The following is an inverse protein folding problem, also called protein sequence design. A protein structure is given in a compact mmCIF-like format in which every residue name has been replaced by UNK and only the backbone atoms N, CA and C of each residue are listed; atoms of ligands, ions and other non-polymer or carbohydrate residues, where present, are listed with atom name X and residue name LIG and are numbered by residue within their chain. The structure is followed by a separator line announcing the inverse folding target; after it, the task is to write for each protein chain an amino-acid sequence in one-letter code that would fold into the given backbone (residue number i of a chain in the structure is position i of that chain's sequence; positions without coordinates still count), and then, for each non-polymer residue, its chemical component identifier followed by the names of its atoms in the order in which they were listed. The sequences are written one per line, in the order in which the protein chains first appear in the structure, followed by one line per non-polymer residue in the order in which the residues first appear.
data_IF_759356911663
#
_entry.id   IF_759356911663
#
_cell.length_a   1.000
_cell.length_b   1.000
_cell.length_c   1.000
_cell.angle_alpha   90.00
_cell.angle_beta   90.00
_cell.angle_gamma   90.00
#
_symmetry.space_group_name_H-M   'P 1'
#
loop_
_entity.id
_entity.type
_entity.pdbx_description
1 polymer ?
#
# COMPACT_ATOMS: atom_id res chain seq x y z
N UNK A 1 3.77 20.42 10.23
CA UNK A 1 2.56 19.41 9.69
C UNK A 1 2.31 18.39 10.97
N UNK A 2 1.34 17.77 11.45
CA UNK A 2 1.20 16.86 12.56
C UNK A 2 0.84 15.58 12.39
N UNK A 3 1.06 14.53 12.32
CA UNK A 3 1.00 13.21 11.88
C UNK A 3 -0.93 12.94 13.17
N UNK A 4 -1.86 12.94 12.58
CA UNK A 4 -2.96 12.52 13.09
C UNK A 4 -2.14 10.98 14.53
N UNK A 5 -2.65 11.19 15.86
CA UNK A 5 -2.42 10.26 16.44
C UNK A 5 -3.33 8.66 16.93
N UNK A 6 -4.50 9.20 15.60
CA UNK A 6 -5.08 8.07 15.26
C UNK A 6 -4.68 7.21 14.63
N UNK A 7 -3.88 7.98 13.51
CA UNK A 7 -2.92 6.60 12.43
C UNK A 7 -2.32 6.27 13.34
N UNK A 8 -1.15 6.67 14.33
CA UNK A 8 -0.17 6.01 14.96
C UNK A 8 -0.21 4.81 15.50
N UNK A 9 -1.89 5.49 16.34
CA UNK A 9 -2.50 4.15 16.84
C UNK A 9 -3.17 3.15 16.43
N UNK A 10 -4.09 2.96 15.43
CA UNK A 10 -3.92 2.16 14.18
C UNK A 10 -2.54 1.13 13.98
N UNK A 11 -1.40 2.03 13.28
CA UNK A 11 -0.10 1.56 13.15
C UNK A 11 0.14 0.43 14.44
N UNK A 12 0.30 0.79 15.50
CA UNK A 12 0.51 0.23 16.76
C UNK A 12 -0.16 -0.94 17.20
N UNK A 13 -1.38 -0.92 17.20
CA UNK A 13 -2.24 -1.92 17.63
C UNK A 13 -2.72 -2.99 16.52
N UNK A 14 -2.63 -2.64 15.18
CA UNK A 14 -2.62 -3.63 14.08
C UNK A 14 -1.55 -4.40 13.63
N UNK A 15 -1.79 -5.68 13.10
CA UNK A 15 -0.57 -6.68 12.55
C UNK A 15 -0.38 -6.69 10.92
N UNK A 16 -1.60 -7.21 10.60
CA UNK A 16 -1.76 -7.46 8.97
C UNK A 16 -2.04 -6.19 8.54
N UNK A 17 -1.74 -5.68 7.58
CA UNK A 17 -2.11 -4.26 6.73
C UNK A 17 -1.48 -4.45 5.04
N UNK A 18 -2.76 -4.47 4.72
CA UNK A 18 -3.28 -4.21 2.97
C UNK A 18 -2.63 -2.53 2.66
N UNK A 19 -1.82 -2.02 1.84
CA UNK A 19 -1.59 -1.27 1.55
C UNK A 19 -2.09 -1.00 0.03
N UNK A 20 -2.52 -0.37 -0.71
CA UNK A 20 -2.98 -0.01 -1.60
C UNK A 20 -2.48 1.27 -2.55
N UNK A 21 -2.86 1.33 -4.00
CA UNK A 21 -2.73 2.67 -4.25
C UNK A 21 -3.50 2.67 -6.01
N UNK A 22 -3.89 3.62 -6.54
CA UNK A 22 -4.32 3.67 -7.68
C UNK A 22 -3.52 2.83 -9.01
N UNK A 23 -4.81 2.57 -9.73
CA UNK A 23 -4.08 2.40 -11.32
C UNK A 23 -3.59 3.57 -11.64
N UNK A 24 -2.83 2.75 -12.89
CA UNK A 24 -1.51 3.19 -13.38
C UNK A 24 -0.40 4.37 -12.46
N UNK A 25 0.09 3.63 -11.39
CA UNK A 25 0.71 4.15 -10.37
C UNK A 25 2.01 4.54 -11.23
N UNK A 26 2.00 6.26 -11.23
CA UNK A 26 3.12 7.00 -11.04
C UNK A 26 4.76 6.59 -10.04
N UNK A 27 5.66 7.51 -10.14
CA UNK A 27 6.40 7.42 -9.27
C UNK A 27 6.07 7.58 -7.95
N UNK A 28 4.89 8.47 -7.18
CA UNK A 28 4.73 8.68 -5.74
C UNK A 28 3.75 7.39 -5.58
N UNK A 29 3.18 7.00 -6.76
CA UNK A 29 2.44 6.16 -6.21
C UNK A 29 3.43 4.35 -6.04
N UNK A 30 4.11 4.56 -6.26
CA UNK A 30 5.39 4.01 -6.52
C UNK A 30 6.01 3.83 -5.09
N UNK A 31 6.83 5.02 -5.49
CA UNK A 31 7.87 5.27 -4.20
C UNK A 31 7.09 4.89 -2.54
N UNK A 32 5.49 5.56 -2.60
CA UNK A 32 4.99 5.70 -1.47
C UNK A 32 4.62 4.35 -1.04
N UNK A 33 4.48 3.51 -1.49
CA UNK A 33 3.94 1.78 -1.01
C UNK A 33 5.06 1.32 -0.64
N UNK A 34 5.96 1.46 -1.46
CA UNK A 34 7.41 0.75 -1.00
C UNK A 34 7.96 1.36 0.36
N UNK A 35 8.14 2.50 0.34
CA UNK A 35 8.47 2.92 1.23
C UNK A 35 7.42 2.57 2.75
N UNK A 36 6.77 2.67 2.62
CA UNK A 36 5.47 2.33 3.98
C UNK A 36 5.73 0.60 3.89
N UNK A 37 5.61 0.18 2.94
CA UNK A 37 5.34 -1.16 3.52
C UNK A 37 6.64 -1.46 3.71
N UNK A 38 8.12 -1.53 3.38
CA UNK A 38 9.19 -1.54 3.71
C UNK A 38 9.09 -1.27 5.45
N UNK A 39 8.96 -0.21 5.77
CA UNK A 39 8.61 0.93 7.13
C UNK A 39 8.06 -0.17 8.34
N UNK A 40 6.36 -0.62 7.32
CA UNK A 40 5.67 -1.36 8.45
C UNK A 40 6.51 -2.99 8.75
N UNK A 41 7.06 -3.53 7.57
CA UNK A 41 7.61 -4.56 7.91
C UNK A 41 8.97 -4.68 8.99
N UNK A 42 9.63 -3.24 8.68
CA UNK A 42 10.80 -3.70 9.67
C UNK A 42 10.27 -3.33 11.59
N UNK A 43 9.17 -2.41 11.71
CA UNK A 43 8.58 -2.43 12.62
C UNK A 43 7.63 -3.72 12.78
N UNK A 44 8.10 -4.91 12.38
CA UNK A 44 7.67 -6.54 12.88
C UNK A 44 5.90 -6.20 11.95
N UNK A 45 5.50 -5.78 11.43
CA UNK A 45 3.56 -5.97 10.65
C UNK A 45 3.95 -6.82 9.18
N UNK A 46 3.11 -7.14 9.38
CA UNK A 46 2.47 -8.05 7.63
C UNK A 46 2.00 -7.46 6.86
N UNK A 47 2.69 -7.33 6.21
CA UNK A 47 2.31 -6.34 4.93
C UNK A 47 2.37 -6.79 3.25
N UNK A 48 0.74 -6.61 3.16
CA UNK A 48 0.18 -6.83 1.20
C UNK A 48 0.61 -5.38 0.52
N UNK A 49 1.04 -5.43 -0.18
CA UNK A 49 1.30 -3.81 -1.32
C UNK A 49 0.69 -4.28 -2.24
N UNK A 50 -0.50 -3.73 -3.22
CA UNK A 50 -1.67 -3.88 -3.79
C UNK A 50 -1.40 -2.81 -4.71
N UNK A 51 -1.59 -2.87 -6.07
CA UNK A 51 -2.10 -2.16 -7.46
C UNK A 51 -2.22 -2.48 -8.30
N UNK A 52 -3.48 -2.60 -8.92
CA UNK A 52 -3.99 -2.41 -10.28
C UNK A 52 -3.24 -3.41 -11.20
N UNK A 53 -2.87 -2.22 -11.71
CA UNK A 53 -1.33 -1.90 -12.73
C UNK A 53 -0.38 -2.58 -12.35
N UNK A 54 0.33 -3.11 -13.12
CA UNK A 54 2.08 -3.11 -12.93
C UNK A 54 3.03 -1.71 -12.69
N UNK A 55 3.84 -1.75 -12.01
CA UNK A 55 4.74 -0.40 -11.83
C UNK A 55 5.66 -0.48 -13.09
N UNK A 56 5.33 0.48 -13.69
CA UNK A 56 5.96 1.27 -15.04
C UNK A 56 7.67 1.03 -15.12
N UNK A 57 7.89 0.38 -16.00
CA UNK A 57 9.66 0.11 -16.69
C UNK A 57 10.63 1.58 -15.89
N UNK A 58 10.00 2.86 -15.86
CA UNK A 58 10.81 3.63 -15.30
C UNK A 58 10.78 3.76 -13.79
N UNK A 59 9.65 3.23 -13.37
CA UNK A 59 9.76 3.12 -11.84
C UNK A 59 10.70 1.90 -11.25
N UNK A 60 11.17 0.93 -11.88
CA UNK A 60 11.31 -1.04 -11.85
C UNK A 60 12.96 -0.58 -10.95
N UNK A 61 13.81 0.69 -10.80
CA UNK A 61 14.87 0.57 -10.59
C UNK A 61 14.66 1.42 -8.92
N UNK A 62 13.53 1.30 -7.95
CA UNK A 62 13.16 1.28 -7.12
C UNK A 62 13.43 0.10 -6.47
N UNK A 63 14.24 0.12 -5.15
CA UNK A 63 14.01 -0.90 -4.45
C UNK A 63 13.23 -1.53 -3.67
N UNK A 64 12.58 -2.83 -4.32
CA UNK A 64 11.33 -3.21 -3.60
C UNK A 64 10.42 -3.31 -4.85
N UNK A 65 10.32 -2.38 -5.88
CA UNK A 65 9.34 -2.61 -7.05
C UNK A 65 8.76 -3.80 -6.84
N UNK A 66 9.28 -4.95 -6.83
CA UNK A 66 8.98 -6.27 -7.04
C UNK A 66 7.64 -6.66 -5.81
N UNK A 67 7.42 -5.76 -4.17
CA UNK A 67 7.17 -5.77 -3.54
C UNK A 67 5.63 -5.73 -3.87
N UNK A 68 5.24 -4.58 -5.18
CA UNK A 68 4.06 -4.63 -5.43
C UNK A 68 3.31 -5.76 -5.99
N UNK A 69 2.47 -6.09 -5.73
CA UNK A 69 1.52 -7.52 -6.51
C UNK A 69 0.38 -6.38 -7.32
N UNK A 70 -0.16 -7.30 -8.15
CA UNK A 70 -1.78 -6.98 -9.03
C UNK A 70 -2.66 -7.92 -8.56
N UNK A 71 -2.73 -8.92 -7.72
CA UNK A 71 -3.84 -9.41 -7.72
C UNK A 71 -4.41 -9.58 -5.99
N UNK A 72 -6.01 -9.42 -5.90
CA UNK A 72 -5.77 -9.41 -4.34
C UNK A 72 -6.11 -10.38 -3.65
N UNK A 73 -5.24 -10.40 -2.34
CA UNK A 73 -4.80 -11.62 -1.52
C UNK A 73 -6.09 -11.85 -1.17
N UNK A 74 -6.48 -13.32 -0.79
CA UNK A 74 -7.44 -14.07 -0.22
C UNK A 74 -7.65 -13.76 1.19
N UNK A 75 -6.94 -13.48 1.84
CA UNK A 75 -6.23 -13.36 3.51
C UNK A 75 -7.17 -12.09 3.98
N UNK A 76 -7.47 -11.58 5.22
CA UNK A 76 -8.04 -11.26 5.78
C UNK A 76 -6.80 -10.37 6.61
N UNK A 77 -6.79 -8.80 6.26
CA UNK A 77 -6.48 -7.76 6.91
C UNK A 77 -6.77 -7.02 8.34
N UNK A 78 -6.40 -6.78 9.13
CA UNK A 78 -7.02 -5.76 10.42
C UNK A 78 -6.62 -4.49 9.77
N UNK A 79 -6.12 -3.52 8.94
CA UNK A 79 -6.16 -2.28 8.29
C UNK A 79 -6.49 -1.99 6.97
N UNK A 80 -7.02 -1.53 6.20
CA UNK A 80 -6.64 -0.90 4.49
C UNK A 80 -5.93 0.24 4.53
N UNK A 81 -4.90 0.72 4.14
CA UNK A 81 -3.99 1.83 4.10
C UNK A 81 -4.34 2.45 2.42
N UNK A 82 -5.23 3.55 2.00
CA UNK A 82 -4.98 4.22 0.42
C UNK A 82 -3.79 5.06 0.50
N UNK A 83 -2.77 5.05 -0.31
CA UNK A 83 -1.65 5.95 -0.53
C UNK A 83 -2.03 6.38 -2.13
N UNK A 84 -1.55 8.05 -2.18
CA UNK A 84 -1.78 8.69 -2.92
C UNK A 84 -2.89 8.48 -3.70
N UNK A 85 -4.15 8.90 -3.12
CA UNK A 85 -5.50 7.92 -3.65
C UNK A 85 -6.57 8.48 -2.29
N UNK A 86 -7.50 9.16 -3.08
CA UNK A 86 -8.51 9.49 -1.89
C UNK A 86 -9.95 8.44 -2.38
N UNK A 87 -9.88 7.88 -3.12
CA UNK A 87 -11.43 7.33 -3.11
C UNK A 87 -11.10 5.19 -3.22
N UNK A 88 -11.49 4.65 -2.76
CA UNK A 88 -11.16 3.23 -3.22
C UNK A 88 -11.91 2.79 -5.03
N UNK A 89 -12.54 4.15 -5.43
CA UNK A 89 -13.32 3.78 -7.16
C UNK A 89 -11.73 3.38 -8.10
N UNK A 90 -10.87 4.60 -7.71
CA UNK A 90 -9.74 4.76 -8.23
C UNK A 90 -8.23 3.26 -8.16
N UNK A 91 -8.44 2.65 -6.97
CA UNK A 91 -7.48 1.35 -6.93
C UNK A 91 -8.40 0.86 -7.97
N UNK A 92 -9.21 0.21 -9.05
CA UNK A 92 -9.54 -0.20 -9.55
C UNK A 92 -10.12 -1.98 -9.38
N UNK A 93 -10.50 -1.68 -7.76
CA UNK A 93 -10.47 -3.12 -6.98
C UNK A 93 -12.21 -3.28 -7.06
N UNK A 94 -13.23 -3.65 -7.26
CA UNK A 94 -14.62 -3.55 -6.79
C UNK A 94 -14.61 -4.38 -5.31
N UNK A 95 -13.71 -4.99 -5.24
CA UNK A 95 -14.28 -5.84 -3.89
C UNK A 95 -13.66 -4.73 -2.36
N UNK A 96 -12.82 -4.17 -2.73
CA UNK A 96 -12.13 -3.40 -1.62
C UNK A 96 -13.29 -2.25 -1.25
N UNK A 97 -14.61 -2.16 -1.83
CA UNK A 97 -15.73 -1.81 -1.64
C UNK A 97 -16.74 -2.24 -0.63
#
# INVERSE_FOLDING_TARGET
MKVPISLLKLIKENRRFLIVSHINPDGDAAGSVIALAMGLKKLGKSVYALCKDPVPHIYRFLPGSDLIKSRVPSSKFDAVLLLDCNSFKRTGFKELQ
#
